data_IF_327431385844
#
_entry.id   IF_327431385844
#
_cell.length_a   1.000
_cell.length_b   1.000
_cell.length_c   1.000
_cell.angle_alpha   90.00
_cell.angle_beta   90.00
_cell.angle_gamma   90.00
#
_symmetry.space_group_name_H-M   'P 1'
#
loop_
_entity.id
_entity.type
_entity.pdbx_description
1 polymer ?
#
# COMPACT_ATOMS: atom_id res chain seq x y z
N UNK A 1 -1.32 18.74 9.02
CA UNK A 1 -0.46 19.06 8.27
C UNK A 1 0.94 19.60 8.69
N UNK A 2 0.53 20.95 9.18
CA UNK A 2 1.74 22.07 9.45
C UNK A 2 2.44 21.02 10.13
N UNK A 3 1.76 20.18 11.40
CA UNK A 3 3.11 19.90 12.54
C UNK A 3 3.74 18.64 11.07
N UNK A 4 3.29 17.67 10.44
CA UNK A 4 3.50 16.82 9.72
C UNK A 4 4.76 17.39 9.04
N UNK A 5 4.47 18.63 8.48
CA UNK A 5 5.65 19.30 7.61
C UNK A 5 6.97 19.20 8.34
N UNK A 6 6.74 19.92 9.86
CA UNK A 6 7.86 20.18 10.53
C UNK A 6 8.60 18.55 10.82
N UNK A 7 8.00 17.92 11.23
CA UNK A 7 8.70 16.64 11.46
C UNK A 7 9.48 16.12 10.14
N UNK A 8 8.98 16.67 9.52
CA UNK A 8 9.86 15.97 7.89
C UNK A 8 10.81 16.67 7.74
N UNK A 9 10.60 17.75 8.28
CA UNK A 9 11.90 19.07 7.79
C UNK A 9 13.10 19.01 9.12
N UNK A 10 12.79 18.22 10.06
CA UNK A 10 13.38 17.67 11.75
C UNK A 10 14.00 16.33 11.22
N UNK A 11 13.92 15.82 10.32
CA UNK A 11 14.15 14.05 9.89
C UNK A 11 13.12 12.92 10.53
N UNK A 12 12.48 13.73 11.39
CA UNK A 12 11.72 12.57 12.48
C UNK A 12 10.86 11.81 11.81
N UNK A 13 10.12 10.78 12.04
CA UNK A 13 9.03 9.81 11.23
C UNK A 13 7.83 10.06 10.55
N UNK A 14 7.97 9.63 9.32
CA UNK A 14 7.34 10.26 8.37
C UNK A 14 5.68 9.74 8.65
N UNK A 15 5.11 10.74 8.88
CA UNK A 15 3.73 11.20 9.36
C UNK A 15 2.97 10.37 8.15
N UNK A 16 1.82 9.68 8.50
CA UNK A 16 0.68 9.48 7.19
C UNK A 16 0.35 10.16 6.63
N UNK A 17 -0.30 11.57 7.08
CA UNK A 17 -0.18 12.50 6.41
C UNK A 17 1.02 13.05 4.97
N UNK A 18 2.16 13.30 5.15
CA UNK A 18 2.63 13.22 4.37
C UNK A 18 2.99 12.40 3.24
N UNK A 19 2.78 11.10 3.28
CA UNK A 19 2.65 10.18 2.48
C UNK A 19 1.27 10.38 1.68
N UNK A 20 0.30 10.48 2.05
CA UNK A 20 -1.36 10.66 1.29
C UNK A 20 -0.77 12.43 0.60
N UNK A 21 -0.25 13.07 1.05
CA UNK A 21 -0.03 14.53 0.22
C UNK A 21 0.55 13.79 -0.65
N UNK A 22 2.00 13.22 -0.81
CA UNK A 22 2.59 12.01 -2.00
C UNK A 22 2.07 11.62 -2.51
N UNK A 23 1.14 10.74 -1.88
CA UNK A 23 0.56 10.05 -2.94
C UNK A 23 -0.44 10.40 -4.05
N UNK A 24 -1.28 11.46 -3.67
CA UNK A 24 -2.23 12.38 -4.38
C UNK A 24 -1.11 13.05 -5.44
N UNK A 25 0.16 13.63 -4.78
CA UNK A 25 0.54 14.20 -6.02
C UNK A 25 1.38 13.36 -7.09
N UNK A 26 1.67 11.78 -6.71
CA UNK A 26 1.81 11.04 -7.64
C UNK A 26 0.63 10.45 -8.60
N UNK A 27 -0.45 10.51 -8.16
CA UNK A 27 -2.04 10.42 -8.42
C UNK A 27 -1.50 11.25 -9.62
N UNK A 28 -1.84 12.92 -9.67
CA UNK A 28 -1.46 13.55 -10.16
C UNK A 28 -1.26 13.81 -11.42
N UNK A 29 0.26 13.07 -10.62
CA UNK A 29 1.32 13.41 -12.27
C UNK A 29 1.27 12.33 -13.18
N UNK A 30 1.01 10.93 -12.94
CA UNK A 30 0.59 9.93 -13.51
C UNK A 30 -0.98 9.94 -14.27
N UNK A 31 -1.58 11.06 -14.22
CA UNK A 31 -2.96 11.92 -14.71
C UNK A 31 -2.27 12.48 -16.10
N UNK A 32 -1.77 13.38 -15.30
CA UNK A 32 -1.13 14.22 -16.30
C UNK A 32 0.29 13.62 -17.35
N UNK A 33 0.66 12.75 -17.46
CA UNK A 33 1.12 11.56 -18.07
C UNK A 33 1.04 10.51 -18.87
N UNK A 34 -0.62 10.39 -18.39
CA UNK A 34 -1.53 9.82 -18.68
C UNK A 34 -0.99 8.22 -18.63
N UNK A 35 -0.46 8.13 -17.66
CA UNK A 35 0.03 6.52 -17.42
C UNK A 35 -0.96 6.14 -16.01
N UNK A 36 -1.71 6.98 -15.97
CA UNK A 36 -2.99 6.68 -14.52
C UNK A 36 -3.25 5.26 -14.35
N UNK A 37 -3.79 4.55 -15.89
CA UNK A 37 -4.60 3.24 -15.76
C UNK A 37 -3.93 2.38 -15.70
N UNK A 38 -2.13 2.63 -15.41
CA UNK A 38 -1.16 0.97 -15.05
C UNK A 38 -1.34 1.37 -13.76
N UNK A 39 -2.11 1.66 -12.54
CA UNK A 39 -1.68 1.77 -11.34
C UNK A 39 -3.26 1.84 -10.74
N UNK A 40 -3.17 1.20 -9.49
CA UNK A 40 -4.24 2.00 -8.28
C UNK A 40 -3.41 2.27 -6.96
N UNK A 41 -4.01 3.51 -6.46
CA UNK A 41 -3.28 4.14 -4.94
C UNK A 41 -4.51 3.14 -3.97
N UNK A 42 -3.93 2.79 -2.80
CA UNK A 42 -4.99 2.66 -1.81
C UNK A 42 -4.38 3.55 -0.74
N UNK A 43 -5.48 3.64 0.57
CA UNK A 43 -5.20 4.92 1.26
C UNK A 43 -4.18 4.27 2.08
N UNK A 44 -3.20 5.36 2.93
CA UNK A 44 -1.67 5.03 3.44
C UNK A 44 -2.52 4.56 4.23
N UNK A 45 -1.48 3.27 5.06
CA UNK A 45 -1.99 2.86 6.23
C UNK A 45 -3.21 2.04 6.71
N UNK A 46 -3.78 1.62 5.94
CA UNK A 46 -5.00 1.12 5.86
C UNK A 46 -4.82 -0.47 5.82
N UNK A 47 -3.84 -1.17 5.43
CA UNK A 47 -3.60 -2.53 5.59
C UNK A 47 -2.06 -2.33 6.82
N UNK A 48 -1.79 -1.51 7.12
CA UNK A 48 -0.75 -1.23 8.04
C UNK A 48 -0.78 -2.40 9.40
N UNK A 49 -0.08 -2.32 9.82
CA UNK A 49 0.05 -3.21 11.28
C UNK A 49 -0.40 -1.90 12.23
N UNK A 50 -1.53 -2.58 13.26
CA UNK A 50 -2.28 -1.97 14.06
C UNK A 50 -3.88 -2.44 14.59
N UNK A 51 -4.30 -3.10 13.64
CA UNK A 51 -5.66 -3.93 13.69
C UNK A 51 -5.70 -5.44 13.55
N UNK A 52 -6.90 -6.10 13.64
CA UNK A 52 -7.02 -7.21 13.33
C UNK A 52 -6.19 -7.80 12.07
N UNK A 53 -5.53 -8.93 11.68
CA UNK A 53 -5.02 -9.34 10.15
C UNK A 53 -6.10 -9.57 9.24
N UNK A 54 -7.18 -9.89 9.55
CA UNK A 54 -9.06 -10.03 9.63
C UNK A 54 -9.20 -9.46 8.03
N UNK A 55 -9.51 -8.32 9.27
CA UNK A 55 -10.22 -6.82 8.98
C UNK A 55 -9.56 -6.24 7.75
N UNK A 56 -7.87 -6.01 8.07
CA UNK A 56 -6.93 -5.84 7.02
C UNK A 56 -6.76 -6.63 5.57
N UNK A 57 -7.04 -7.58 5.71
CA UNK A 57 -7.35 -8.73 4.29
C UNK A 57 -8.63 -8.60 3.94
N UNK A 58 -9.64 -8.44 4.22
CA UNK A 58 -10.85 -8.24 3.88
C UNK A 58 -10.97 -6.50 3.45
N UNK A 59 -10.08 -5.86 3.87
CA UNK A 59 -9.98 -4.14 3.10
C UNK A 59 -9.04 -3.90 2.17
N UNK A 60 -8.22 -5.16 1.53
CA UNK A 60 -7.35 -4.98 0.63
C UNK A 60 -8.28 -6.24 -0.39
N UNK A 61 -8.86 -7.23 -0.03
CA UNK A 61 -9.72 -7.98 -0.67
C UNK A 61 -10.52 -6.91 -1.52
N UNK A 62 -11.33 -5.87 -0.99
CA UNK A 62 -12.38 -5.40 -1.22
C UNK A 62 -11.34 -4.25 -2.52
N UNK A 63 -10.09 -3.81 -2.18
CA UNK A 63 -9.10 -3.11 -2.86
C UNK A 63 -8.82 -4.06 -4.38
N UNK A 64 -8.65 -5.31 -4.05
CA UNK A 64 -7.99 -6.15 -5.38
C UNK A 64 -9.58 -6.43 -6.44
N UNK A 65 -10.64 -7.14 -5.85
CA UNK A 65 -11.16 -7.02 -6.65
C UNK A 65 -11.96 -5.71 -7.27
N UNK A 66 -11.74 -4.51 -6.82
CA UNK A 66 -11.76 -3.27 -7.93
C UNK A 66 -10.51 -2.84 -8.91
N UNK A 67 -9.44 -3.62 -8.62
CA UNK A 67 -8.35 -3.49 -9.30
C UNK A 67 -8.61 -4.61 -10.84
N UNK A 68 -8.14 -3.72 -11.82
CA UNK A 68 -8.20 -3.77 -13.08
C UNK A 68 -6.85 -5.16 -13.12
N UNK A 69 -6.65 -6.38 -13.91
CA UNK A 69 -5.50 -7.09 -13.96
C UNK A 69 -4.27 -6.43 -14.17
N UNK A 70 -4.39 -5.58 -15.04
CA UNK A 70 -3.35 -5.12 -16.18
C UNK A 70 -2.41 -3.76 -14.92
N UNK A 71 -3.14 -3.21 -13.84
CA UNK A 71 -2.65 -2.31 -12.79
C UNK A 71 -2.08 -2.86 -11.63
N UNK A 72 -0.86 -2.07 -11.69
CA UNK A 72 0.15 -2.19 -10.50
C UNK A 72 -1.03 -1.64 -8.94
N UNK A 73 -1.32 -2.81 -8.03
CA UNK A 73 -1.61 -2.02 -6.88
C UNK A 73 -0.88 -1.33 -6.34
N UNK A 74 -0.25 -0.29 -5.95
CA UNK A 74 0.43 0.37 -4.75
C UNK A 74 0.08 1.18 -3.46
N UNK A 75 0.83 -0.04 -2.28
CA UNK A 75 0.01 0.50 -0.76
C UNK A 75 1.78 0.46 -0.10
N UNK A 76 1.16 1.65 0.44
CA UNK A 76 2.06 2.39 1.41
C UNK A 76 1.73 1.23 2.77
N UNK A 77 2.72 0.31 3.91
CA UNK A 77 2.77 -0.36 4.91
C UNK A 77 3.35 0.17 5.44
N UNK A 78 3.06 0.30 6.75
CA UNK A 78 3.61 0.84 8.42
C UNK A 78 3.69 -0.19 8.97
N UNK A 79 4.62 -0.55 8.95
CA UNK A 79 5.33 -1.50 10.32
C UNK A 79 5.96 -0.89 11.91
N UNK A 80 4.60 -0.59 12.49
CA UNK A 80 5.33 0.06 13.47
C UNK A 80 5.74 1.63 13.45
N UNK A 81 6.54 1.59 13.25
CA UNK A 81 7.36 3.17 12.94
C UNK A 81 8.03 3.03 11.42
N UNK A 82 8.12 2.03 10.56
CA UNK A 82 8.92 1.94 9.83
C UNK A 82 8.20 1.54 8.41
N UNK A 83 8.15 2.63 7.27
CA UNK A 83 7.56 2.62 6.35
C UNK A 83 8.08 1.53 4.99
N UNK A 84 7.33 1.14 4.22
CA UNK A 84 7.65 0.28 3.05
C UNK A 84 6.78 0.15 2.22
N UNK A 85 6.78 -0.48 0.62
CA UNK A 85 6.22 -0.22 -0.14
C UNK A 85 5.49 -2.00 -0.47
N UNK A 86 4.55 -2.13 -0.46
CA UNK A 86 3.82 -3.04 -1.36
C UNK A 86 3.41 -3.01 -2.64
N UNK A 87 3.57 -3.70 -3.23
CA UNK A 87 3.24 -3.76 -5.42
C UNK A 87 2.54 -4.99 -5.13
N UNK A 88 1.21 -4.87 -5.75
CA UNK A 88 0.62 -6.23 -6.32
C UNK A 88 0.44 -5.83 -7.71
N UNK A 89 0.81 -7.19 -8.29
CA UNK A 89 0.15 -7.46 -9.72
C UNK A 89 -0.63 -8.94 -9.60
N UNK A 90 -1.95 -8.29 -10.05
CA UNK A 90 -2.85 -9.16 -10.46
C UNK A 90 -2.73 -10.06 -11.32
N UNK A 91 -2.52 -9.50 -12.60
CA UNK A 91 -2.10 -10.97 -13.38
C UNK A 91 -1.14 -11.82 -13.20
N UNK A 92 -0.08 -11.31 -13.09
CA UNK A 92 0.71 -12.45 -12.20
C UNK A 92 0.38 -13.18 -10.98
N UNK A 93 -0.10 -12.65 -10.31
CA UNK A 93 -0.77 -13.17 -9.01
C UNK A 93 0.32 -13.09 -7.96
N UNK A 94 1.20 -12.34 -8.35
CA UNK A 94 2.53 -11.72 -7.29
C UNK A 94 2.10 -10.83 -6.52
N UNK A 95 3.12 -10.15 -5.31
CA UNK A 95 3.42 -9.33 -4.11
C UNK A 95 4.69 -9.10 -4.70
N UNK A 96 5.23 -7.84 -4.57
CA UNK A 96 6.56 -7.55 -4.19
C UNK A 96 6.12 -6.49 -3.15
N UNK A 97 7.52 -6.65 -2.11
CA UNK A 97 7.54 -5.85 -0.75
C UNK A 97 9.05 -5.22 -1.17
N UNK A 98 8.74 -3.98 -1.11
CA UNK A 98 10.08 -2.98 -1.65
C UNK A 98 10.41 -2.35 -0.06
N UNK A 99 11.33 -2.64 1.09
CA UNK A 99 12.08 -2.26 1.81
C UNK A 99 13.32 -1.32 1.55
N UNK A 100 13.50 -0.09 1.91
CA UNK A 100 15.03 1.01 1.73
C UNK A 100 15.70 0.31 2.75
N UNK A 101 15.41 -0.18 3.60
CA UNK A 101 16.18 -0.84 4.57
C UNK A 101 17.05 -2.43 4.67
N UNK A 102 16.33 -3.38 3.71
CA UNK A 102 16.58 -4.43 3.35
C UNK A 102 16.58 -5.78 4.25
N UNK A 103 15.20 -5.09 5.39
CA UNK A 103 15.32 -6.33 6.04
C UNK A 103 14.47 -7.56 5.53
N UNK A 104 14.29 -8.18 6.62
CA UNK A 104 13.40 -9.70 6.42
C UNK A 104 11.89 -9.39 6.23
N UNK A 105 11.55 -9.44 4.79
CA UNK A 105 10.05 -9.28 4.78
C UNK A 105 9.42 -9.96 6.01
N UNK A 106 8.65 -8.95 6.28
CA UNK A 106 7.48 -8.94 7.37
C UNK A 106 6.56 -10.40 7.52
N UNK A 107 6.34 -10.97 8.21
CA UNK A 107 5.60 -12.20 8.42
C UNK A 107 3.78 -11.74 8.52
N UNK A 108 3.61 -10.26 8.98
CA UNK A 108 2.66 -9.77 8.82
C UNK A 108 1.88 -9.30 7.74
N UNK A 109 2.62 -8.46 7.03
CA UNK A 109 2.23 -8.89 5.60
C UNK A 109 1.97 -9.50 5.10
N UNK A 110 2.71 -10.41 4.60
CA UNK A 110 2.98 -11.80 3.70
C UNK A 110 1.18 -12.60 4.24
N UNK A 111 1.08 -12.30 5.54
CA UNK A 111 0.00 -13.59 6.06
C UNK A 111 -1.39 -12.75 5.27
N UNK A 112 -1.39 -10.93 5.78
CA UNK A 112 -2.54 -10.45 5.02
C UNK A 112 -2.36 -10.07 3.41
N UNK A 113 -1.36 -10.09 2.70
CA UNK A 113 -1.54 -10.49 1.34
C UNK A 113 -2.09 -11.97 1.17
N UNK A 114 -1.70 -12.87 1.21
CA UNK A 114 -1.93 -14.44 1.68
C UNK A 114 -3.46 -14.22 1.76
N UNK A 115 -3.87 -14.24 2.94
CA UNK A 115 -5.71 -13.99 3.04
C UNK A 115 -5.90 -13.39 2.36
N UNK A 116 -5.53 -12.12 1.96
CA UNK A 116 -6.49 -11.26 0.87
C UNK A 116 -6.45 -12.30 -0.57
N UNK A 117 -5.40 -13.19 -1.29
CA UNK A 117 -5.39 -13.74 -2.13
C UNK A 117 -6.72 -14.89 -2.22
N UNK A 118 -6.82 -15.51 -0.86
CA UNK A 118 -7.37 -16.74 -0.57
C UNK A 118 -9.05 -16.26 -0.85
N UNK A 119 -9.27 -15.47 0.04
CA UNK A 119 -10.87 -14.75 0.32
C UNK A 119 -10.77 -14.42 -1.19
N UNK A 120 -10.00 -13.42 -1.83
CA UNK A 120 -10.52 -12.92 -3.55
C UNK A 120 -10.71 -13.78 -4.43
N UNK A 121 -10.23 -15.41 -4.21
CA UNK A 121 -10.45 -16.23 -5.39
C UNK A 121 -11.61 -17.30 -4.69
N UNK A 122 -11.93 -17.24 -3.75
CA UNK A 122 -13.20 -17.51 -3.08
C UNK A 122 -14.58 -17.03 -3.96
N UNK A 123 -14.33 -15.60 -4.03
CA UNK A 123 -15.20 -14.87 -4.24
C UNK A 123 -15.26 -14.49 -6.11
N UNK A 124 -15.29 -15.27 -6.73
CA UNK A 124 -14.53 -15.55 -8.05
C UNK A 124 -15.28 -16.76 -8.55
#
# INVERSE_FOLDING_TARGET
MIESLKNFTFMRPIAIACLDVYMMYLYTRMESSRTLNLYKFVDTGSISCGSFKEERAQLLTARLLRTDYDQLLLIPYNFGNHWTLVVINLKKGVAFWIDHLKNRIDPDVTEVVERSFNIMKKKK
#
